data_IF_367765637840
#
_entry.id   IF_367765637840
#
_cell.length_a   1.000
_cell.length_b   1.000
_cell.length_c   1.000
_cell.angle_alpha   90.00
_cell.angle_beta   90.00
_cell.angle_gamma   90.00
#
_symmetry.space_group_name_H-M   'P 1'
#
loop_
_entity.id
_entity.type
_entity.pdbx_description
1 polymer ?
#
# COMPACT_ATOMS: atom_id res chain seq x y z
N UNK A 1 -28.36 -23.38 40.57
CA UNK A 1 -27.79 -23.69 41.51
C UNK A 1 -26.67 -22.26 42.18
N UNK A 2 -26.90 -21.24 42.19
CA UNK A 2 -27.04 -21.00 44.14
C UNK A 2 -25.34 -20.93 43.70
N UNK A 3 -24.48 -19.58 44.43
CA UNK A 3 -24.65 -18.31 45.05
C UNK A 3 -23.73 -17.45 44.35
N UNK A 4 -23.96 -16.33 44.46
CA UNK A 4 -23.79 -15.01 45.57
C UNK A 4 -22.35 -15.27 46.36
N UNK A 5 -21.31 -14.06 45.79
CA UNK A 5 -20.88 -13.38 46.70
C UNK A 5 -20.48 -12.08 46.46
N UNK A 6 -21.32 -10.98 47.25
CA UNK A 6 -21.11 -9.50 47.65
C UNK A 6 -19.87 -9.18 47.32
N UNK A 7 -19.45 -8.08 47.16
CA UNK A 7 -18.45 -7.60 47.56
C UNK A 7 -18.13 -5.99 47.04
N UNK A 8 -19.68 -5.05 47.60
CA UNK A 8 -19.45 -3.95 47.48
C UNK A 8 -17.96 -3.21 48.22
N UNK A 9 -17.19 -3.00 47.08
CA UNK A 9 -16.00 -2.13 47.57
C UNK A 9 -16.62 -0.48 46.81
N UNK A 10 -16.80 0.57 48.19
CA UNK A 10 -16.83 1.72 48.08
C UNK A 10 -15.87 2.25 47.29
N UNK A 11 -16.40 2.76 45.77
CA UNK A 11 -15.45 4.04 45.10
C UNK A 11 -15.29 4.77 46.26
N UNK A 12 -14.30 5.38 46.62
CA UNK A 12 -13.75 6.63 47.21
C UNK A 12 -14.07 7.72 46.22
N UNK A 13 -14.95 8.77 45.73
CA UNK A 13 -15.03 9.86 44.56
C UNK A 13 -14.47 10.74 45.19
N UNK A 14 -12.89 10.36 45.01
CA UNK A 14 -12.09 11.35 44.88
C UNK A 14 -10.75 11.58 44.08
N UNK A 15 -10.86 11.52 42.63
CA UNK A 15 -9.98 11.61 41.67
C UNK A 15 -10.64 13.06 40.70
N UNK A 16 -10.33 14.18 40.76
CA UNK A 16 -10.70 14.90 39.49
C UNK A 16 -10.01 14.54 38.29
N UNK A 17 -10.21 13.71 37.70
CA UNK A 17 -9.15 13.78 36.82
C UNK A 17 -9.78 14.97 35.38
N UNK A 18 -8.78 15.63 34.96
CA UNK A 18 -9.21 16.18 33.77
C UNK A 18 -9.45 15.46 32.44
N UNK A 19 -10.29 16.67 31.72
CA UNK A 19 -10.54 16.43 30.65
C UNK A 19 -9.28 16.46 29.76
N UNK A 20 -8.88 15.04 28.57
CA UNK A 20 -7.60 14.51 28.40
C UNK A 20 -7.11 15.46 27.48
N UNK A 21 -7.79 17.07 27.04
CA UNK A 21 -8.10 17.97 26.14
C UNK A 21 -7.36 18.68 26.94
N UNK A 22 -7.37 19.07 28.36
CA UNK A 22 -6.54 19.83 29.33
C UNK A 22 -5.45 19.54 29.50
N UNK A 23 -5.32 18.19 29.56
CA UNK A 23 -3.53 17.56 30.11
C UNK A 23 -2.64 17.84 28.93
N UNK A 24 -2.64 18.40 27.80
CA UNK A 24 -2.42 18.44 26.81
C UNK A 24 -1.62 19.89 26.91
N UNK A 25 -2.54 20.71 27.33
CA UNK A 25 -2.21 22.11 27.66
C UNK A 25 -1.09 22.46 28.54
N UNK A 26 -1.38 21.03 29.80
CA UNK A 26 -0.06 21.31 30.94
C UNK A 26 1.72 20.87 30.27
N UNK A 27 1.24 19.67 29.41
CA UNK A 27 2.39 19.45 28.45
C UNK A 27 3.11 20.44 27.71
N UNK A 28 1.80 21.55 27.31
CA UNK A 28 2.57 22.49 25.78
C UNK A 28 3.27 23.72 26.47
N UNK A 29 2.76 24.04 28.10
CA UNK A 29 3.62 24.84 28.84
C UNK A 29 5.43 24.95 29.21
N UNK A 30 5.47 23.40 29.12
CA UNK A 30 6.50 23.06 30.28
C UNK A 30 8.52 23.16 28.94
N UNK A 31 7.77 23.57 28.11
CA UNK A 31 8.91 23.24 26.75
C UNK A 31 9.30 24.34 25.94
N UNK A 32 9.90 25.55 26.05
CA UNK A 32 10.10 26.55 24.88
C UNK A 32 10.54 25.42 23.36
N UNK A 33 9.75 25.79 22.64
CA UNK A 33 10.03 24.92 20.98
C UNK A 33 11.34 25.94 20.55
N UNK A 34 12.18 25.72 21.20
CA UNK A 34 13.61 25.74 20.72
C UNK A 34 13.63 24.19 20.06
N UNK A 35 13.83 24.67 18.11
CA UNK A 35 14.16 23.82 17.50
C UNK A 35 15.20 22.91 18.60
N UNK A 36 15.40 21.61 18.32
CA UNK A 36 16.55 21.01 19.04
C UNK A 36 17.38 20.90 17.81
N UNK A 37 19.19 21.76 18.38
CA UNK A 37 19.82 21.43 17.50
C UNK A 37 19.99 20.57 16.67
N UNK A 38 19.56 20.36 15.88
CA UNK A 38 20.12 19.13 14.95
C UNK A 38 20.97 18.41 15.56
N UNK A 39 20.92 17.16 16.08
CA UNK A 39 21.94 16.39 16.32
C UNK A 39 22.20 15.65 15.46
N UNK A 40 23.52 16.04 14.27
CA UNK A 40 23.84 15.35 13.16
C UNK A 40 24.44 13.77 13.52
N UNK A 41 24.39 13.05 14.71
CA UNK A 41 24.92 12.25 15.27
C UNK A 41 24.08 11.22 14.52
N UNK A 42 23.00 10.74 14.49
CA UNK A 42 22.50 9.66 13.54
C UNK A 42 22.98 8.97 12.37
N UNK A 43 23.85 9.97 11.42
CA UNK A 43 24.86 9.47 10.82
C UNK A 43 26.31 8.96 11.14
N UNK A 44 26.18 9.04 12.59
CA UNK A 44 27.49 8.05 12.93
C UNK A 44 27.03 6.59 13.91
N UNK A 45 25.76 6.40 13.98
CA UNK A 45 25.06 4.86 14.68
C UNK A 45 25.80 4.21 13.96
N UNK A 46 26.39 3.15 13.90
CA UNK A 46 27.05 1.64 13.56
C UNK A 46 26.01 0.79 12.98
N UNK A 47 26.06 0.36 11.72
CA UNK A 47 24.51 -0.71 11.11
C UNK A 47 24.33 -1.21 12.60
N UNK A 48 24.65 -2.05 13.26
CA UNK A 48 24.16 -2.55 14.58
C UNK A 48 23.16 -2.04 15.36
N UNK A 49 23.84 -0.81 15.72
CA UNK A 49 22.99 0.30 16.60
C UNK A 49 21.40 0.31 15.86
N UNK A 50 21.93 0.98 15.07
CA UNK A 50 20.78 1.29 13.50
C UNK A 50 19.36 0.18 13.31
N UNK A 51 20.10 -1.13 12.82
CA UNK A 51 18.90 -1.91 12.84
C UNK A 51 18.72 -2.85 13.74
N UNK A 52 18.92 -2.51 15.22
CA UNK A 52 19.26 -3.87 16.32
C UNK A 52 17.72 -3.68 16.64
N UNK A 53 16.41 -2.63 16.64
CA UNK A 53 15.49 -3.23 16.56
C UNK A 53 14.62 -3.68 15.52
N UNK A 54 14.93 -3.70 14.68
CA UNK A 54 14.58 -4.81 13.79
C UNK A 54 14.88 -5.90 13.56
N UNK A 55 16.46 -6.36 13.98
CA UNK A 55 17.38 -7.18 14.44
C UNK A 55 16.42 -7.98 15.73
N UNK A 56 15.72 -7.23 16.40
CA UNK A 56 15.39 -8.03 17.80
C UNK A 56 13.98 -8.46 17.46
N UNK A 57 13.16 -8.00 16.03
CA UNK A 57 11.70 -9.04 16.01
C UNK A 57 12.16 -9.68 14.82
N UNK A 58 13.81 -9.96 14.46
CA UNK A 58 13.78 -11.55 13.43
C UNK A 58 14.00 -12.58 14.77
N UNK A 59 14.30 -12.49 16.13
CA UNK A 59 14.21 -13.19 17.31
C UNK A 59 12.72 -14.51 17.23
N UNK A 60 13.05 -15.63 17.03
CA UNK A 60 11.83 -16.19 16.58
C UNK A 60 11.21 -16.47 17.52
N UNK A 61 10.90 -17.08 18.69
CA UNK A 61 10.09 -17.03 19.73
C UNK A 61 10.92 -16.31 21.02
N UNK A 62 9.86 -15.07 20.95
CA UNK A 62 9.92 -14.23 22.91
C UNK A 62 9.33 -15.34 23.99
N UNK A 63 9.62 -16.05 24.32
CA UNK A 63 9.09 -16.68 25.73
C UNK A 63 8.85 -16.07 26.72
N UNK A 64 9.35 -14.98 26.92
CA UNK A 64 8.90 -13.37 28.04
C UNK A 64 8.54 -12.67 27.40
N UNK A 65 7.62 -12.76 27.52
CA UNK A 65 6.76 -10.91 27.10
C UNK A 65 6.66 -10.23 27.87
N UNK A 66 8.21 -9.03 27.58
CA UNK A 66 8.02 -7.76 27.94
C UNK A 66 6.61 -7.07 28.21
N UNK A 67 6.20 -6.51 29.02
CA UNK A 67 4.89 -5.69 29.08
C UNK A 67 5.66 -4.00 27.79
N UNK A 68 5.41 -4.50 26.51
CA UNK A 68 5.62 -3.03 26.15
C UNK A 68 4.24 -2.65 26.00
N UNK A 69 4.28 -1.16 25.83
CA UNK A 69 3.23 -0.42 25.24
C UNK A 69 2.92 -0.93 24.39
N UNK A 70 3.43 -0.85 22.93
CA UNK A 70 2.71 -1.53 22.01
C UNK A 70 2.97 -3.37 21.79
N UNK A 71 1.93 -4.16 21.66
CA UNK A 71 1.98 -5.61 21.73
C UNK A 71 2.99 -6.14 20.43
N UNK A 72 3.14 -5.18 19.23
CA UNK A 72 3.70 -5.10 18.35
C UNK A 72 5.78 -5.35 18.39
N UNK A 73 6.21 -4.22 19.61
CA UNK A 73 7.30 -3.86 19.19
C UNK A 73 7.84 -4.85 20.21
N UNK A 74 6.56 -6.08 20.57
CA UNK A 74 7.60 -6.91 21.61
C UNK A 74 7.43 -8.81 20.75
N UNK A 75 6.60 -8.65 19.51
CA UNK A 75 6.21 -9.77 18.57
C UNK A 75 7.92 -9.90 18.37
N UNK A 76 7.91 -11.30 18.39
CA UNK A 76 9.27 -12.39 17.58
C UNK A 76 8.66 -12.59 16.26
N UNK A 77 9.32 -13.02 15.63
CA UNK A 77 9.39 -13.41 14.15
C UNK A 77 8.36 -14.11 13.70
N UNK A 78 7.93 -15.34 14.57
CA UNK A 78 6.83 -16.26 14.17
C UNK A 78 5.38 -15.04 14.71
N UNK A 79 5.45 -14.48 15.36
CA UNK A 79 4.48 -13.60 15.73
C UNK A 79 3.85 -12.23 15.39
N UNK A 80 5.20 -12.18 14.50
CA UNK A 80 4.60 -10.69 13.50
C UNK A 80 4.72 -11.34 12.15
N UNK A 81 4.87 -12.44 11.25
CA UNK A 81 4.71 -13.21 10.92
C UNK A 81 3.12 -13.63 10.37
N UNK A 82 2.62 -14.34 11.27
CA UNK A 82 1.26 -14.96 11.88
C UNK A 82 0.61 -13.89 12.32
N UNK A 83 1.30 -12.52 12.72
CA UNK A 83 0.35 -11.72 12.97
C UNK A 83 -0.31 -11.92 14.15
N UNK A 84 -0.25 -12.69 15.40
CA UNK A 84 -0.44 -13.54 16.69
C UNK A 84 -1.11 -12.33 17.70
N UNK A 85 0.54 -11.27 17.51
CA UNK A 85 0.05 -10.14 18.62
C UNK A 85 -1.20 -9.40 18.52
N UNK A 86 -2.16 -9.29 17.09
CA UNK A 86 -3.42 -8.55 16.92
C UNK A 86 -4.52 -9.58 17.39
N UNK A 87 -4.05 -10.98 18.15
CA UNK A 87 -5.15 -11.93 18.13
C UNK A 87 -6.10 -11.24 19.03
N UNK A 88 -5.15 -10.90 20.35
CA UNK A 88 -6.10 -11.03 21.75
C UNK A 88 -6.98 -9.44 21.52
N UNK A 89 -6.64 -8.78 20.92
CA UNK A 89 -7.71 -7.09 20.34
C UNK A 89 -8.68 -7.51 19.49
N UNK A 90 -8.07 -8.67 18.56
CA UNK A 90 -9.58 -8.92 17.86
C UNK A 90 -10.49 -9.94 18.51
N UNK A 91 -10.57 -11.24 19.22
CA UNK A 91 -10.60 -12.02 20.38
C UNK A 91 -11.82 -10.43 21.48
N UNK A 92 -11.14 -9.39 21.86
CA UNK A 92 -11.81 -8.82 22.71
C UNK A 92 -12.60 -7.93 22.18
N UNK A 93 -12.45 -7.23 20.81
CA UNK A 93 -13.72 -6.91 19.88
C UNK A 93 -14.94 -8.08 19.81
N UNK A 94 -14.74 -8.98 19.46
CA UNK A 94 -15.37 -10.01 18.92
C UNK A 94 -16.98 -9.79 20.64
N UNK A 95 -16.01 -9.95 21.61
CA UNK A 95 -16.29 -9.99 23.45
C UNK A 95 -17.30 -8.42 23.39
N UNK A 96 -16.41 -7.46 23.08
CA UNK A 96 -17.23 -6.30 24.15
C UNK A 96 -16.64 -5.47 22.58
N UNK A 97 -17.35 -4.29 22.72
CA UNK A 97 -17.23 -2.76 21.46
C UNK A 97 -15.65 -2.15 21.37
N UNK A 98 -15.08 -2.00 20.52
CA UNK A 98 -13.64 -1.55 20.57
C UNK A 98 -13.65 0.10 20.42
N UNK A 99 -13.40 0.74 21.80
CA UNK A 99 -13.37 2.11 21.91
C UNK A 99 -12.01 2.42 21.56
N UNK A 100 -11.50 3.73 21.06
CA UNK A 100 -10.21 4.26 21.05
C UNK A 100 -9.43 4.22 21.68
N UNK A 101 -9.79 4.14 23.09
CA UNK A 101 -9.43 4.01 24.52
C UNK A 101 -8.67 2.61 24.75
N UNK A 102 -9.08 2.17 24.05
CA UNK A 102 -9.35 0.21 24.42
C UNK A 102 -8.20 -0.27 23.34
N UNK A 103 -7.56 0.97 22.52
CA UNK A 103 -6.64 0.28 21.86
C UNK A 103 -5.15 0.38 21.88
N UNK A 104 -4.43 -0.44 21.85
CA UNK A 104 -2.99 -0.37 21.97
C UNK A 104 -2.51 1.65 21.81
N UNK A 105 -1.53 1.59 21.95
CA UNK A 105 -0.59 3.48 22.00
C UNK A 105 -0.09 2.62 20.83
N UNK A 106 0.53 3.54 19.74
CA UNK A 106 0.94 3.38 18.61
C UNK A 106 2.44 3.18 19.01
N UNK A 107 3.34 2.61 18.32
CA UNK A 107 4.65 2.67 18.31
C UNK A 107 5.73 3.41 18.21
N UNK A 108 6.87 3.58 18.96
CA UNK A 108 7.48 4.60 18.85
C UNK A 108 8.36 4.96 17.31
N UNK A 109 8.72 4.03 16.87
CA UNK A 109 8.86 3.43 15.67
C UNK A 109 7.94 3.95 13.97
N UNK A 110 6.85 3.82 14.75
CA UNK A 110 5.98 4.38 13.60
C UNK A 110 5.01 5.81 13.88
N UNK A 111 5.72 6.42 15.00
CA UNK A 111 5.39 7.55 15.60
C UNK A 111 5.60 8.80 14.32
N UNK A 112 5.69 9.89 14.40
CA UNK A 112 5.92 11.22 12.95
C UNK A 112 7.34 11.39 13.32
N UNK A 113 7.55 11.97 14.75
CA UNK A 113 8.66 12.25 15.46
C UNK A 113 10.31 11.62 14.58
N UNK A 114 10.35 10.53 14.32
CA UNK A 114 11.15 9.71 14.03
C UNK A 114 11.54 9.54 12.49
N UNK A 115 10.29 9.54 12.10
CA UNK A 115 10.02 9.69 10.62
C UNK A 115 10.36 10.67 9.79
N UNK A 116 10.03 11.96 10.42
CA UNK A 116 9.86 12.97 10.07
C UNK A 116 11.13 13.80 10.24
N UNK A 117 11.82 13.33 10.86
CA UNK A 117 13.38 14.21 11.18
C UNK A 117 14.17 13.07 9.92
N UNK A 118 14.29 11.84 9.97
CA UNK A 118 14.64 10.98 8.89
C UNK A 118 14.61 11.26 7.36
N UNK A 119 13.24 12.08 7.06
CA UNK A 119 12.94 11.96 5.94
C UNK A 119 13.78 13.67 5.89
N UNK A 120 13.35 14.88 6.54
CA UNK A 120 14.13 15.62 6.66
C UNK A 120 16.10 16.00 6.49
N UNK A 121 16.17 14.79 7.14
CA UNK A 121 18.10 14.38 6.72
C UNK A 121 18.48 14.12 5.35
N UNK A 122 17.22 13.09 4.67
CA UNK A 122 17.42 13.26 3.25
C UNK A 122 16.93 13.98 2.20
N UNK A 123 16.00 15.17 2.19
CA UNK A 123 15.72 15.98 1.75
C UNK A 123 16.51 16.90 1.74
N UNK A 124 17.35 17.31 2.79
CA UNK A 124 18.53 18.24 2.62
C UNK A 124 19.52 17.75 1.86
N UNK A 125 19.83 16.45 2.47
CA UNK A 125 21.13 16.13 1.68
C UNK A 125 21.05 15.89 0.28
N UNK A 126 19.55 15.94 -0.06
CA UNK A 126 19.16 15.44 -1.76
C UNK A 126 19.45 17.66 -1.98
N UNK A 127 18.84 18.67 -1.27
CA UNK A 127 18.82 19.55 -1.52
C UNK A 127 20.24 20.17 -2.11
N UNK A 128 21.30 20.25 -0.73
CA UNK A 128 22.78 20.23 -0.91
C UNK A 128 23.28 19.43 -2.30
N UNK A 129 22.54 18.39 -2.58
CA UNK A 129 23.37 17.46 -3.68
C UNK A 129 23.31 18.52 -5.15
N UNK A 130 21.84 18.86 -5.64
CA UNK A 130 21.47 18.91 -6.56
C UNK A 130 20.94 20.35 -6.71
N UNK A 131 20.55 21.10 -5.34
CA UNK A 131 20.29 22.48 -5.85
C UNK A 131 18.34 22.67 -5.92
N UNK A 132 17.96 23.57 -5.58
CA UNK A 132 16.38 23.44 -4.71
C UNK A 132 16.31 23.44 -6.38
N UNK A 133 16.52 24.01 -7.42
CA UNK A 133 15.41 24.00 -8.92
C UNK A 133 15.22 22.30 -9.23
N UNK A 134 16.17 21.20 -8.85
CA UNK A 134 16.29 20.12 -9.71
C UNK A 134 16.00 19.05 -8.55
N UNK A 135 15.72 19.26 -7.50
CA UNK A 135 15.21 18.37 -6.07
C UNK A 135 13.93 17.70 -6.44
N UNK A 136 14.04 16.69 -6.07
CA UNK A 136 13.08 15.95 -6.69
C UNK A 136 12.63 14.45 -5.34
N UNK A 137 11.32 15.22 -4.69
CA UNK A 137 10.45 13.98 -3.91
C UNK A 137 10.64 13.14 -4.28
N UNK A 138 10.32 12.36 -5.51
CA UNK A 138 10.60 11.10 -5.98
C UNK A 138 11.72 10.17 -5.60
N UNK A 139 12.52 11.18 -5.73
CA UNK A 139 14.08 10.36 -5.70
C UNK A 139 14.19 10.36 -4.19
N UNK A 140 14.06 11.11 -3.18
CA UNK A 140 14.08 11.04 -1.95
C UNK A 140 12.98 10.03 -1.58
N UNK A 141 11.93 9.48 -2.13
CA UNK A 141 11.46 8.69 -1.06
C UNK A 141 11.61 7.31 -1.98
N UNK A 142 12.19 6.90 -3.08
CA UNK A 142 13.05 6.20 -3.59
C UNK A 142 14.33 5.66 -2.55
N UNK A 143 14.66 6.83 -2.23
CA UNK A 143 16.12 6.59 -1.46
C UNK A 143 15.45 5.54 0.30
N UNK A 144 14.45 6.18 0.38
CA UNK A 144 13.82 6.05 1.60
C UNK A 144 13.31 4.83 2.32
N UNK A 145 12.80 3.88 0.69
CA UNK A 145 12.90 2.88 0.32
C UNK A 145 13.98 1.71 -0.66
N UNK A 146 14.77 2.02 -0.44
CA UNK A 146 15.83 1.30 -1.28
C UNK A 146 16.47 -0.06 -0.29
N UNK A 147 16.32 0.21 0.84
CA UNK A 147 16.93 -1.23 1.61
C UNK A 147 15.84 -2.50 1.72
N UNK A 148 14.73 -1.45 1.43
CA UNK A 148 13.14 -2.68 1.76
C UNK A 148 13.11 -2.87 0.26
N UNK A 149 12.88 -2.33 -0.40
CA UNK A 149 13.01 -2.51 -2.12
C UNK A 149 13.97 -3.96 -2.26
N UNK A 150 14.98 -3.98 -2.10
CA UNK A 150 15.96 -4.86 -2.28
C UNK A 150 15.59 -6.37 -1.29
N UNK A 151 15.21 -6.38 0.09
CA UNK A 151 14.52 -7.35 0.68
C UNK A 151 13.30 -8.03 -0.11
N UNK A 152 12.45 -7.03 -0.38
CA UNK A 152 11.62 -7.42 -1.35
C UNK A 152 11.26 -8.36 -3.02
N UNK A 153 12.47 -7.80 -3.20
CA UNK A 153 13.00 -8.22 -4.73
C UNK A 153 13.83 -9.63 -4.32
N UNK A 154 14.67 -9.82 -3.12
CA UNK A 154 15.31 -10.84 -2.90
C UNK A 154 14.49 -12.50 -2.17
N UNK A 155 13.52 -11.78 -1.87
CA UNK A 155 12.21 -12.79 -1.26
C UNK A 155 11.45 -13.63 -2.37
N UNK A 156 11.76 -12.81 -3.71
CA UNK A 156 10.71 -13.00 -4.60
C UNK A 156 11.55 -14.24 -5.28
N UNK A 157 13.02 -14.18 -5.26
CA UNK A 157 14.25 -15.03 -6.31
C UNK A 157 14.74 -16.46 -5.86
N UNK A 158 14.55 -16.32 -4.20
CA UNK A 158 15.19 -17.77 -4.09
C UNK A 158 14.39 -18.90 -3.75
N UNK A 159 13.98 -19.26 -4.33
CA UNK A 159 13.37 -20.61 -4.45
C UNK A 159 13.69 -22.06 -5.53
N UNK A 160 15.19 -22.45 -6.02
CA UNK A 160 15.45 -23.60 -6.62
C UNK A 160 15.62 -24.90 -5.87
N UNK A 161 14.93 -25.64 -5.95
CA UNK A 161 15.54 -27.25 -5.37
C UNK A 161 16.01 -28.05 -6.43
N UNK A 162 16.92 -28.83 -6.41
CA UNK A 162 16.91 -30.01 -7.69
C UNK A 162 16.52 -31.20 -6.73
N UNK A 163 15.49 -32.09 -7.75
CA UNK A 163 15.19 -33.38 -7.30
C UNK A 163 16.04 -34.67 -7.58
N UNK A 164 16.92 -35.02 -6.34
CA UNK A 164 17.03 -36.41 -6.55
C UNK A 164 16.58 -37.74 -6.60
N UNK A 165 16.39 -39.04 -7.01
CA UNK A 165 15.34 -40.29 -7.33
C UNK A 165 15.29 -40.93 -6.08
N UNK A 166 14.50 -41.41 -5.71
CA UNK A 166 13.92 -42.55 -5.15
C UNK A 166 13.13 -42.85 -3.92
N UNK A 167 12.38 -43.52 -4.09
CA UNK A 167 10.81 -44.05 -3.41
C UNK A 167 10.54 -43.64 -2.17
N UNK A 168 11.41 -43.50 -0.94
CA UNK A 168 11.52 -42.48 0.41
C UNK A 168 11.17 -40.96 0.02
N UNK A 169 11.27 -40.42 -1.12
CA UNK A 169 11.21 -39.24 -1.35
C UNK A 169 9.66 -39.09 -1.90
N UNK A 170 8.78 -39.23 -2.54
CA UNK A 170 7.48 -39.47 -2.27
C UNK A 170 6.92 -38.50 -1.28
N UNK A 171 7.10 -38.88 -0.14
CA UNK A 171 6.89 -38.71 1.11
C UNK A 171 7.88 -37.27 1.67
N UNK A 172 9.23 -37.60 1.20
CA UNK A 172 9.73 -35.99 1.05
C UNK A 172 9.51 -35.03 0.19
N UNK A 173 9.26 -35.20 -1.04
CA UNK A 173 9.01 -34.34 -2.12
C UNK A 173 7.75 -33.77 -1.33
N UNK A 174 6.70 -34.73 -0.68
CA UNK A 174 5.28 -33.79 -0.12
C UNK A 174 5.92 -32.96 1.09
N UNK A 175 6.89 -33.31 2.06
CA UNK A 175 7.17 -32.61 3.01
C UNK A 175 7.95 -30.99 2.64
N UNK A 176 8.87 -31.87 1.47
CA UNK A 176 9.46 -30.79 0.71
C UNK A 176 8.55 -29.52 0.42
N UNK A 177 7.51 -29.99 -0.58
CA UNK A 177 6.64 -29.02 -1.24
C UNK A 177 5.27 -27.96 -0.08
N UNK A 178 5.50 -28.69 0.81
CA UNK A 178 4.31 -28.46 2.10
C UNK A 178 5.45 -27.03 2.89
N UNK A 179 7.06 -27.63 3.23
CA UNK A 179 7.44 -26.55 3.60
C UNK A 179 8.02 -25.12 2.54
N UNK A 180 8.13 -25.48 1.09
CA UNK A 180 8.26 -24.45 0.72
C UNK A 180 7.08 -23.80 -0.26
N UNK A 181 5.76 -24.29 0.12
CA UNK A 181 4.78 -23.44 0.07
C UNK A 181 4.72 -22.88 1.58
N UNK A 182 4.87 -23.14 2.46
CA UNK A 182 4.75 -22.61 3.89
C UNK A 182 5.94 -21.54 4.00
N UNK A 183 6.56 -21.27 3.28
CA UNK A 183 8.32 -20.19 3.17
C UNK A 183 7.94 -19.09 2.35
N UNK A 184 7.20 -19.72 0.93
CA UNK A 184 6.36 -18.94 0.25
C UNK A 184 5.49 -17.76 1.18
N UNK A 185 4.45 -18.88 1.52
CA UNK A 185 3.26 -17.14 2.03
C UNK A 185 3.85 -16.49 3.48
N UNK A 186 4.74 -17.57 4.01
CA UNK A 186 5.26 -16.34 5.16
C UNK A 186 6.25 -14.93 4.47
N UNK A 187 7.12 -15.71 3.89
CA UNK A 187 7.45 -14.53 3.11
C UNK A 187 7.04 -13.27 2.48
N UNK A 188 5.66 -13.75 1.90
CA UNK A 188 4.89 -13.04 1.07
C UNK A 188 3.79 -12.05 2.26
N UNK A 189 3.53 -12.85 3.40
CA UNK A 189 3.05 -11.99 4.05
C UNK A 189 3.96 -11.11 4.77
N UNK A 190 5.26 -11.16 4.62
CA UNK A 190 6.54 -10.24 5.34
C UNK A 190 6.41 -9.04 4.30
N UNK A 191 6.64 -9.60 3.45
CA UNK A 191 6.91 -8.42 2.28
C UNK A 191 6.06 -7.53 2.20
N UNK A 192 5.08 -7.99 2.28
CA UNK A 192 3.10 -6.94 2.48
C UNK A 192 3.24 -6.37 3.60
N UNK A 193 3.66 -7.19 5.05
CA UNK A 193 4.07 -6.05 6.21
C UNK A 193 4.37 -5.20 6.11
N UNK A 194 6.20 -5.62 5.82
CA UNK A 194 6.94 -4.18 5.42
C UNK A 194 6.68 -3.15 4.47
N UNK A 195 6.20 -4.07 3.61
CA UNK A 195 5.65 -2.88 2.60
C UNK A 195 4.52 -1.59 2.95
N UNK A 196 3.76 -1.89 4.02
CA UNK A 196 2.57 -1.49 4.48
C UNK A 196 2.84 -0.69 5.40
N UNK A 197 4.06 -1.21 6.43
CA UNK A 197 4.91 -0.37 7.22
C UNK A 197 5.39 0.92 7.12
N UNK A 198 6.45 0.79 5.54
CA UNK A 198 7.09 1.84 5.17
C UNK A 198 6.25 2.64 4.05
N UNK A 199 5.06 2.83 3.67
CA UNK A 199 4.10 3.18 3.35
C UNK A 199 3.29 4.09 3.92
N UNK A 200 2.95 3.80 5.04
CA UNK A 200 2.64 4.40 6.50
C UNK A 200 3.86 5.25 6.87
N UNK A 201 4.64 4.84 7.50
CA UNK A 201 5.89 5.50 7.92
C UNK A 201 6.16 6.87 6.68
N UNK A 202 5.96 6.68 5.76
CA UNK A 202 6.33 7.95 4.45
C UNK A 202 5.13 9.10 4.36
N UNK A 203 4.05 8.05 4.47
CA UNK A 203 3.15 9.42 4.33
C UNK A 203 3.08 10.05 5.74
N UNK A 204 3.20 9.46 6.86
CA UNK A 204 3.13 10.19 7.61
C UNK A 204 4.60 11.28 8.18
N UNK A 205 5.81 11.17 7.75
CA UNK A 205 6.69 11.83 7.21
C UNK A 205 6.37 13.02 6.59
N UNK A 206 5.62 12.90 5.62
CA UNK A 206 5.45 13.66 4.37
C UNK A 206 4.94 14.50 5.11
N UNK A 207 3.74 13.74 5.70
CA UNK A 207 2.55 15.19 6.34
C UNK A 207 3.50 15.95 7.45
N UNK A 208 3.82 15.43 8.29
CA UNK A 208 4.14 16.00 9.41
C UNK A 208 5.13 17.27 8.96
N UNK A 209 6.11 16.95 7.94
CA UNK A 209 6.75 17.91 7.55
C UNK A 209 6.26 18.50 6.58
N UNK A 210 5.15 18.40 5.72
CA UNK A 210 4.50 19.60 5.17
C UNK A 210 3.58 20.79 6.18
N UNK A 211 3.58 19.64 7.26
CA UNK A 211 2.69 20.68 8.43
C UNK A 211 3.42 21.42 8.85
N UNK A 212 4.71 21.01 9.58
CA UNK A 212 5.48 22.13 10.08
C UNK A 212 6.39 23.10 9.18
N UNK A 213 6.60 22.78 7.84
CA UNK A 213 6.31 24.00 6.71
C UNK A 213 5.52 25.03 6.74
N UNK A 214 4.37 24.78 6.71
CA UNK A 214 2.93 25.17 6.90
C UNK A 214 2.81 26.39 7.99
N UNK A 215 3.42 25.95 8.92
CA UNK A 215 2.96 26.51 9.99
C UNK A 215 4.35 27.29 10.32
N UNK A 216 5.70 27.32 9.63
CA UNK A 216 6.69 28.03 9.70
C UNK A 216 6.22 29.48 8.67
N UNK A 217 5.31 29.00 7.81
CA UNK A 217 4.78 30.29 7.19
C UNK A 217 4.52 31.64 7.64
N UNK A 218 5.15 32.69 7.69
CA UNK A 218 4.35 34.08 8.17
C UNK A 218 3.14 34.65 7.30
N UNK A 219 3.09 34.14 5.94
CA UNK A 219 2.16 34.68 5.16
C UNK A 219 1.76 33.79 4.06
N UNK A 220 0.99 32.71 4.24
CA UNK A 220 -0.15 31.99 3.40
C UNK A 220 -1.11 32.29 2.35
N UNK A 221 -0.81 34.05 2.14
CA UNK A 221 -1.44 34.18 0.99
C UNK A 221 -1.42 34.07 -0.49
N UNK A 222 -0.75 32.77 -0.70
CA UNK A 222 -0.47 32.58 -2.19
C UNK A 222 -0.96 30.92 -2.07
N UNK A 223 -1.31 30.23 -0.72
CA UNK A 223 -2.21 29.16 -0.92
C UNK A 223 -3.45 28.83 0.21
N UNK A 224 -4.06 28.16 -0.74
CA UNK A 224 -5.31 27.90 0.06
C UNK A 224 -6.06 26.81 0.83
N UNK A 225 -6.30 26.93 2.16
CA UNK A 225 -6.65 26.29 2.91
C UNK A 225 -7.29 24.79 2.51
N UNK A 226 -7.90 24.74 1.02
CA UNK A 226 -8.53 23.24 0.42
C UNK A 226 -7.03 22.72 -0.38
N UNK A 227 -5.96 23.77 -0.91
CA UNK A 227 -5.23 22.70 -1.46
C UNK A 227 -4.48 22.22 -0.53
N UNK A 228 -3.84 22.86 0.80
CA UNK A 228 -3.24 22.25 1.60
C UNK A 228 -3.90 21.05 1.91
N UNK A 229 -5.32 21.11 2.35
CA UNK A 229 -6.52 19.97 2.83
C UNK A 229 -6.04 18.90 1.41
N UNK A 230 -5.78 18.98 0.59
CA UNK A 230 -5.86 18.13 -0.55
C UNK A 230 -4.46 17.40 -0.78
N UNK A 231 -3.55 17.59 -0.65
CA UNK A 231 -2.00 17.54 -0.30
C UNK A 231 -2.07 16.50 0.98
N UNK A 232 -2.51 16.75 2.16
CA UNK A 232 -2.63 16.25 2.71
C UNK A 232 -2.95 14.80 2.89
N UNK A 233 -4.60 15.08 2.23
CA UNK A 233 -5.10 13.96 2.13
C UNK A 233 -5.21 13.08 0.84
N UNK A 234 -5.43 13.67 -0.31
CA UNK A 234 -5.82 12.60 -1.63
C UNK A 234 -4.25 12.66 -1.84
N UNK A 235 -3.09 13.76 -1.95
CA UNK A 235 -1.88 13.01 -2.30
C UNK A 235 -0.92 12.51 -1.51
N UNK A 236 -1.21 12.79 -0.05
CA UNK A 236 -0.30 11.98 0.79
C UNK A 236 -1.09 10.28 0.87
N UNK A 237 -2.45 10.06 0.39
CA UNK A 237 -2.75 8.92 0.08
C UNK A 237 -2.33 8.59 -1.35
N UNK A 238 -2.13 9.23 -2.07
CA UNK A 238 -1.31 8.67 -3.45
C UNK A 238 0.24 8.23 -3.39
N UNK A 239 0.75 8.79 -2.18
CA UNK A 239 1.75 8.49 -2.18
C UNK A 239 2.29 7.51 -0.88
N UNK A 240 1.44 6.71 -0.16
CA UNK A 240 1.47 5.84 0.49
C UNK A 240 0.96 5.16 -0.49
N UNK A 241 -0.10 4.88 -1.45
CA UNK A 241 -0.07 3.64 -2.48
C UNK A 241 1.06 3.28 -3.56
N UNK A 242 1.95 4.90 -3.96
CA UNK A 242 2.62 4.50 -4.72
C UNK A 242 4.30 3.81 -3.33
N UNK A 243 4.65 4.32 -2.42
CA UNK A 243 5.73 3.30 -1.61
C UNK A 243 5.06 2.08 -1.38
N UNK A 244 3.51 1.26 -1.25
CA UNK A 244 3.04 0.12 -1.17
C UNK A 244 3.43 -0.59 -2.37
N UNK A 245 3.29 -0.48 -3.50
CA UNK A 245 3.36 -0.86 -4.37
C UNK A 245 4.69 -0.26 -5.58
N UNK A 246 5.69 0.39 -5.01
CA UNK A 246 7.03 0.60 -5.38
C UNK A 246 7.79 -0.65 -6.18
N UNK A 247 7.63 -1.98 -5.28
CA UNK A 247 8.30 -3.00 -5.96
C UNK A 247 8.24 -3.15 -7.26
N UNK A 248 6.52 -3.74 -7.54
CA UNK A 248 5.95 -4.28 -8.33
C UNK A 248 6.62 -3.59 -10.18
N UNK A 249 6.85 -2.20 -10.49
CA UNK A 249 7.37 -2.03 -11.85
C UNK A 249 8.55 -2.85 -12.01
N UNK A 250 9.86 -3.36 -10.92
CA UNK A 250 11.27 -4.27 -11.06
C UNK A 250 10.23 -5.55 -10.80
N UNK A 251 9.29 -6.26 -10.10
CA UNK A 251 9.27 -6.97 -9.91
C UNK A 251 8.21 -7.75 -11.24
N UNK A 252 7.88 -7.19 -11.35
CA UNK A 252 6.66 -7.80 -12.44
C UNK A 252 7.57 -8.01 -14.02
N UNK A 253 8.27 -7.72 -14.55
CA UNK A 253 8.95 -7.45 -15.64
C UNK A 253 10.16 -9.15 -15.48
N UNK A 254 10.97 -8.83 -14.29
CA UNK A 254 11.49 -9.87 -13.60
C UNK A 254 11.09 -11.46 -13.97
N UNK A 255 9.92 -11.17 -13.40
CA UNK A 255 8.83 -12.44 -13.32
C UNK A 255 8.52 -12.84 -14.27
N UNK A 256 8.02 -12.04 -15.68
CA UNK A 256 8.10 -12.42 -16.76
C UNK A 256 9.02 -13.17 -17.42
N UNK A 257 10.40 -12.52 -17.56
CA UNK A 257 11.36 -12.52 -17.77
C UNK A 257 11.96 -14.01 -17.73
N UNK A 258 11.85 -14.23 -15.80
CA UNK A 258 12.25 -15.82 -15.55
C UNK A 258 11.55 -16.76 -15.86
N UNK A 259 9.90 -16.73 -16.18
CA UNK A 259 8.83 -17.80 -16.08
C UNK A 259 9.02 -18.02 -17.96
N UNK A 260 9.39 -17.05 -18.63
CA UNK A 260 9.89 -17.04 -20.07
C UNK A 260 11.00 -18.36 -20.01
N UNK A 261 12.28 -17.35 -19.33
CA UNK A 261 13.41 -18.66 -19.51
C UNK A 261 13.12 -19.98 -19.21
N UNK A 262 12.73 -20.22 -18.09
CA UNK A 262 12.12 -21.28 -17.37
C UNK A 262 11.16 -22.37 -18.47
N UNK A 263 10.56 -21.56 -18.45
CA UNK A 263 9.45 -22.26 -19.48
C UNK A 263 9.99 -23.02 -20.85
N UNK A 264 10.91 -21.96 -21.68
CA UNK A 264 11.32 -22.00 -22.53
C UNK A 264 13.04 -23.34 -21.97
N UNK A 265 13.67 -23.43 -21.12
CA UNK A 265 14.23 -24.77 -20.33
C UNK A 265 13.31 -26.16 -20.60
N UNK A 266 12.27 -25.53 -20.24
CA UNK A 266 11.36 -27.15 -20.37
C UNK A 266 11.08 -27.45 -21.32
N UNK A 267 10.55 -26.66 -22.52
CA UNK A 267 9.98 -26.89 -23.90
C UNK A 267 10.50 -26.57 -24.93
N UNK A 268 11.62 -25.70 -24.73
CA UNK A 268 12.67 -25.47 -25.83
C UNK A 268 12.14 -24.07 -26.40
N UNK A 269 12.13 -24.01 -28.07
CA UNK A 269 11.49 -22.83 -28.47
C UNK A 269 9.77 -23.00 -28.41
N UNK A 270 9.41 -23.60 -28.41
CA UNK A 270 7.45 -23.90 -28.11
C UNK A 270 7.22 -23.12 -27.73
N UNK A 271 7.91 -22.83 -26.31
CA UNK A 271 7.49 -21.83 -25.43
C UNK A 271 7.01 -20.61 -25.23
N UNK A 272 8.15 -20.13 -26.52
CA UNK A 272 8.26 -18.54 -27.02
C UNK A 272 6.52 -18.46 -27.36
N UNK A 273 5.66 -19.40 -28.57
CA UNK A 273 4.39 -18.69 -28.67
C UNK A 273 3.58 -18.77 -27.37
N UNK A 274 3.54 -19.30 -26.44
CA UNK A 274 2.35 -18.68 -24.81
C UNK A 274 3.11 -17.58 -24.42
N UNK A 275 4.17 -17.37 -24.90
CA UNK A 275 4.67 -15.57 -23.99
C UNK A 275 4.24 -14.85 -25.16
N UNK A 276 4.51 -15.29 -26.26
CA UNK A 276 3.65 -14.65 -27.76
C UNK A 276 2.51 -13.99 -27.09
N UNK A 277 1.92 -14.83 -26.91
CA UNK A 277 0.63 -14.34 -26.94
C UNK A 277 0.42 -13.53 -25.47
N UNK A 278 0.90 -13.49 -24.66
CA UNK A 278 1.16 -12.62 -23.67
C UNK A 278 1.83 -11.38 -23.79
N UNK A 279 2.23 -10.96 -24.76
CA UNK A 279 3.42 -10.06 -24.71
C UNK A 279 2.21 -9.05 -26.12
N UNK A 280 1.32 -9.87 -26.23
CA UNK A 280 0.10 -8.83 -27.81
C UNK A 280 -1.53 -9.04 -26.45
N UNK A 281 -1.38 -9.71 -25.80
CA UNK A 281 -2.23 -9.31 -24.64
C UNK A 281 -2.14 -8.05 -23.38
N UNK A 282 -1.22 -8.04 -23.25
CA UNK A 282 -0.53 -7.10 -22.15
C UNK A 282 -1.15 -5.75 -22.56
N UNK A 283 -1.08 -5.19 -24.26
CA UNK A 283 -1.40 -3.72 -24.46
C UNK A 283 -2.92 -3.52 -24.59
N UNK A 284 -3.53 -4.43 -24.73
CA UNK A 284 -4.88 -4.86 -25.11
C UNK A 284 -5.73 -4.37 -23.78
N UNK A 285 -5.04 -5.24 -22.58
CA UNK A 285 -5.78 -5.05 -21.27
C UNK A 285 -5.20 -3.62 -20.47
N UNK A 286 -3.61 -3.30 -21.49
CA UNK A 286 -3.79 -1.75 -20.92
C UNK A 286 -4.38 -0.55 -21.37
N UNK A 287 -5.20 -0.94 -22.52
CA UNK A 287 -5.97 0.01 -22.98
C UNK A 287 -7.52 0.21 -22.13
N UNK A 288 -7.64 -1.05 -21.99
CA UNK A 288 -9.39 -1.63 -21.53
C UNK A 288 -9.01 -1.08 -19.79
N UNK A 289 -7.91 -1.07 -19.06
CA UNK A 289 -7.89 -0.14 -17.96
C UNK A 289 -7.57 1.11 -18.01
N UNK A 290 -7.30 1.72 -19.11
CA UNK A 290 -7.28 3.22 -19.72
C UNK A 290 -8.67 3.02 -20.07
N UNK A 291 -9.67 2.63 -20.82
CA UNK A 291 -11.00 3.41 -20.88
C UNK A 291 -11.77 2.83 -19.46
N UNK A 292 -11.58 2.25 -18.80
CA UNK A 292 -12.01 1.86 -17.67
C UNK A 292 -12.17 2.94 -16.40
N UNK A 293 -10.72 3.74 -16.82
CA UNK A 293 -9.88 5.10 -16.12
C UNK A 293 -10.97 6.27 -16.66
N UNK A 294 -11.20 6.13 -17.80
CA UNK A 294 -11.76 7.53 -18.86
C UNK A 294 -13.53 7.54 -18.51
N UNK A 295 -14.20 6.23 -18.20
CA UNK A 295 -15.00 6.29 -17.78
C UNK A 295 -15.92 6.45 -16.43
N UNK A 296 -14.71 6.25 -16.09
CA UNK A 296 -14.82 6.32 -14.22
C UNK A 296 -14.97 7.78 -14.04
N UNK A 297 -13.93 8.96 -14.34
CA UNK A 297 -14.00 10.07 -14.70
C UNK A 297 -14.88 11.02 -15.27
N UNK A 298 -15.69 10.58 -16.50
CA UNK A 298 -16.60 11.14 -16.67
C UNK A 298 -18.03 11.07 -15.50
N UNK A 299 -17.61 9.79 -15.25
CA UNK A 299 -18.55 9.53 -14.31
C UNK A 299 -18.86 10.13 -12.59
N UNK A 300 -17.15 10.26 -11.82
CA UNK A 300 -16.94 10.87 -11.43
C UNK A 300 -17.07 12.63 -11.54
N UNK A 301 -17.76 13.27 -12.39
CA UNK A 301 -17.86 14.86 -12.79
C UNK A 301 -19.45 14.86 -13.04
N UNK A 302 -20.25 13.94 -13.67
CA UNK A 302 -21.69 13.79 -13.13
C UNK A 302 -22.10 13.86 -11.99
N UNK A 303 -21.10 12.68 -11.65
CA UNK A 303 -21.88 12.49 -9.59
C UNK A 303 -21.68 14.36 -8.96
N UNK A 304 -20.50 14.80 -9.32
CA UNK A 304 -19.81 16.01 -8.56
C UNK A 304 -21.21 16.87 -8.72
N UNK A 305 -21.83 16.72 -10.22
CA UNK A 305 -22.91 17.67 -10.69
C UNK A 305 -24.37 17.51 -9.67
N UNK A 306 -24.12 16.12 -9.70
CA UNK A 306 -25.90 16.06 -9.02
C UNK A 306 -25.47 16.04 -7.45
N UNK A 307 -24.46 16.27 -6.81
CA UNK A 307 -23.98 16.23 -5.70
C UNK A 307 -24.46 17.97 -5.10
N UNK A 308 -23.91 18.42 -6.13
CA UNK A 308 -24.01 20.02 -6.11
C UNK A 308 -25.35 20.42 -6.14
N UNK A 309 -26.09 20.02 -7.19
CA UNK A 309 -27.60 20.39 -7.16
C UNK A 309 -28.31 19.94 -5.98
N UNK A 310 -28.32 18.56 -5.25
CA UNK A 310 -28.47 18.14 -4.23
C UNK A 310 -28.64 18.59 -3.14
N UNK A 311 -27.33 19.68 -2.68
CA UNK A 311 -27.26 20.39 -1.85
C UNK A 311 -27.94 21.84 -2.14
N UNK A 312 -28.31 22.27 -3.36
CA UNK A 312 -28.77 23.32 -3.17
C UNK A 312 -30.30 23.58 -3.33
N UNK A 313 -30.32 22.24 -3.66
CA UNK A 313 -32.18 21.39 -3.36
C UNK A 313 -32.56 21.66 -1.89
N UNK A 314 -30.82 20.85 -0.94
CA UNK A 314 -31.33 21.10 0.47
C UNK A 314 -31.57 22.59 1.32
N UNK A 315 -30.87 23.38 0.62
CA UNK A 315 -31.06 24.69 1.41
C UNK A 315 -32.23 25.38 0.86
N UNK A 316 -33.03 24.62 0.01
CA UNK A 316 -33.97 25.88 -0.75
C UNK A 316 -35.36 24.81 0.14
N UNK A 317 -34.92 23.79 0.94
CA UNK A 317 -36.15 22.47 0.99
C UNK A 317 -37.16 23.19 1.50
N UNK A 318 -37.59 24.51 2.24
CA UNK A 318 -38.71 24.65 2.69
C UNK A 318 -39.27 25.97 1.74
N UNK A 319 -38.58 26.31 0.68
CA UNK A 319 -39.81 27.02 -0.47
C UNK A 319 -40.38 25.80 -1.46
N UNK A 320 -39.32 24.86 -1.84
CA UNK A 320 -39.81 23.75 -2.32
C UNK A 320 -41.05 22.86 -1.79
N UNK A 321 -41.07 22.97 -0.66
CA UNK A 321 -41.92 22.74 0.28
C UNK A 321 -43.28 23.14 0.08
N UNK A 322 -43.23 24.68 0.36
CA UNK A 322 -44.31 25.28 0.44
C UNK A 322 -45.08 25.44 -1.26
N UNK A 323 -44.17 25.52 -2.04
CA UNK A 323 -44.20 25.15 -3.72
C UNK A 323 -45.06 24.33 -4.35
N UNK A 324 -45.01 23.07 -3.50
CA UNK A 324 -44.78 21.24 -3.76
C UNK A 324 -44.25 20.73 -4.96
N UNK A 325 -43.23 21.31 -5.10
CA UNK A 325 -41.94 21.70 -6.02
C UNK A 325 -41.26 20.04 -6.26
N UNK A 326 -41.50 19.00 -4.87
CA UNK A 326 -40.64 18.30 -4.83
C UNK A 326 -40.52 16.57 -6.11
N UNK A 327 -41.71 17.13 -6.75
CA UNK A 327 -41.71 15.58 -8.00
C UNK A 327 -40.70 16.71 -8.96
N UNK A 328 -41.11 17.78 -9.28
CA UNK A 328 -40.02 18.09 -10.29
C UNK A 328 -38.52 18.42 -9.89
N UNK A 329 -38.28 18.63 -9.14
CA UNK A 329 -37.05 18.58 -8.43
C UNK A 329 -36.35 16.87 -8.31
N UNK A 330 -37.59 16.25 -7.72
CA UNK A 330 -36.89 14.37 -7.83
C UNK A 330 -36.91 14.29 -9.05
N UNK A 331 -37.79 14.67 -10.56
CA UNK A 331 -37.18 14.37 -11.83
C UNK A 331 -36.50 14.95 -12.32
N UNK A 332 -35.77 15.81 -11.89
CA UNK A 332 -34.96 16.29 -12.33
C UNK A 332 -33.45 15.65 -11.93
N UNK A 333 -32.92 15.66 -10.58
CA UNK A 333 -32.22 14.58 -10.29
C UNK A 333 -32.13 13.22 -10.72
N UNK A 334 -33.43 12.51 -11.08
CA UNK A 334 -33.12 11.34 -11.66
C UNK A 334 -32.74 11.19 -12.89
N UNK A 335 -33.23 12.58 -14.03
CA UNK A 335 -32.16 12.74 -15.20
C UNK A 335 -30.85 12.55 -15.13
N UNK A 336 -30.32 13.22 -14.35
CA UNK A 336 -28.85 13.03 -13.80
C UNK A 336 -28.34 12.33 -13.83
N UNK A 337 -29.22 11.09 -12.89
CA UNK A 337 -28.89 10.19 -12.25
C UNK A 337 -28.63 8.78 -13.42
N UNK A 338 -29.70 9.29 -13.99
CA UNK A 338 -29.74 8.07 -15.14
C UNK A 338 -28.24 8.12 -16.06
N UNK A 339 -28.28 9.47 -16.59
CA UNK A 339 -26.61 9.94 -17.39
C UNK A 339 -26.05 9.14 -15.87
N UNK A 340 -25.17 9.15 -15.38
CA UNK A 340 -24.42 8.90 -14.14
C UNK A 340 -24.80 6.80 -14.37
N UNK A 341 -25.62 6.43 -14.13
CA UNK A 341 -25.58 5.57 -14.28
C UNK A 341 -25.33 4.51 -15.48
N UNK A 342 -25.38 5.36 -16.69
CA UNK A 342 -25.10 4.92 -17.94
C UNK A 342 -23.48 4.52 -18.33
N UNK A 343 -22.83 5.59 -17.36
CA UNK A 343 -21.67 5.83 -17.57
C UNK A 343 -21.06 4.95 -17.12
N UNK A 344 -21.28 4.87 -15.45
CA UNK A 344 -20.99 3.94 -14.81
C UNK A 344 -21.12 2.26 -15.18
N UNK A 345 -22.41 2.12 -15.86
CA UNK A 345 -23.05 0.86 -16.41
C UNK A 345 -21.66 -0.01 -17.61
N UNK A 346 -21.31 1.68 -18.66
CA UNK A 346 -20.26 1.20 -19.75
C UNK A 346 -18.87 0.79 -18.62
N UNK A 347 -18.33 1.71 -17.55
CA UNK A 347 -17.46 1.53 -16.64
C UNK A 347 -17.07 -0.25 -16.61
N UNK A 348 -18.70 -0.18 -15.99
CA UNK A 348 -18.57 -1.99 -15.46
C UNK A 348 -18.21 -3.12 -16.39
N UNK A 349 -18.87 -2.82 -17.73
CA UNK A 349 -19.07 -3.77 -18.99
C UNK A 349 -17.34 -4.16 -19.24
N UNK A 350 -17.07 -2.77 -19.39
CA UNK A 350 -15.20 -2.82 -19.96
C UNK A 350 -14.08 -2.97 -18.74
N UNK A 351 -14.72 -2.90 -17.58
CA UNK A 351 -13.98 -3.34 -16.05
C UNK A 351 -14.26 -5.13 -16.16
N UNK A 352 -15.85 -5.53 -16.15
CA UNK A 352 -15.45 -7.04 -16.33
C UNK A 352 -15.22 -7.74 -17.66
N UNK A 353 -14.85 -7.33 -18.65
CA UNK A 353 -14.39 -7.55 -19.93
C UNK A 353 -13.13 -7.57 -19.56
N UNK A 354 -12.13 -6.69 -19.33
CA UNK A 354 -10.45 -6.28 -18.12
C UNK A 354 -10.43 -8.00 -17.41
N UNK A 355 -11.42 -8.22 -16.50
CA UNK A 355 -11.33 -9.33 -15.38
C UNK A 355 -11.66 -10.69 -16.03
N UNK A 356 -11.92 -10.88 -16.72
CA UNK A 356 -12.30 -12.04 -17.64
C UNK A 356 -11.14 -12.44 -18.61
N UNK A 357 -10.60 -11.62 -19.15
CA UNK A 357 -9.55 -11.56 -20.00
C UNK A 357 -8.76 -12.33 -19.82
N UNK A 358 -7.87 -12.14 -17.99
CA UNK A 358 -6.72 -12.33 -17.32
C UNK A 358 -7.18 -13.84 -17.18
N UNK A 359 -7.74 -14.58 -16.65
CA UNK A 359 -7.79 -16.51 -16.90
C UNK A 359 -8.04 -16.63 -18.59
N UNK A 360 -8.73 -16.26 -19.25
CA UNK A 360 -8.57 -16.61 -20.65
C UNK A 360 -7.31 -16.36 -21.38
N UNK A 361 -6.56 -15.57 -20.99
CA UNK A 361 -4.68 -15.35 -21.78
C UNK A 361 -4.04 -16.06 -21.24
N UNK A 362 -4.53 -17.00 -19.86
CA UNK A 362 -3.18 -17.72 -19.33
C UNK A 362 -3.80 -19.43 -19.76
N UNK A 363 -5.03 -19.92 -20.21
CA UNK A 363 -5.94 -20.66 -21.46
C UNK A 363 -5.42 -20.75 -22.16
N UNK A 364 -5.65 -19.75 -23.00
CA UNK A 364 -5.27 -19.67 -24.60
C UNK A 364 -3.65 -19.64 -24.82
N UNK A 365 -2.73 -19.25 -23.80
CA UNK A 365 -1.11 -19.38 -24.02
C UNK A 365 -1.15 -20.93 -23.66
N UNK A 366 -1.26 -22.07 -23.11
CA UNK A 366 -1.23 -23.27 -22.55
C UNK A 366 -1.64 -23.95 -23.91
N UNK A 367 -2.75 -23.80 -24.16
CA UNK A 367 -3.19 -24.44 -25.57
C UNK A 367 -2.66 -23.86 -26.78
N UNK A 368 -2.19 -22.88 -27.16
CA UNK A 368 -1.44 -22.80 -28.46
C UNK A 368 -0.29 -23.08 -28.21
N UNK A 369 0.57 -23.08 -26.91
CA UNK A 369 2.01 -23.38 -26.84
C UNK A 369 1.96 -25.14 -26.58
N UNK A 370 0.71 -26.18 -26.43
CA UNK A 370 0.84 -27.71 -26.73
C UNK A 370 0.52 -28.06 -27.64
N UNK A 371 -0.58 -26.63 -28.51
CA UNK A 371 -0.56 -27.31 -30.16
C UNK A 371 0.14 -27.14 -30.83
N UNK A 372 0.98 -26.18 -30.51
CA UNK A 372 1.92 -26.13 -31.48
C UNK A 372 3.14 -27.29 -31.36
N UNK A 373 3.49 -27.72 -29.86
CA UNK A 373 4.45 -28.46 -29.64
C UNK A 373 4.19 -30.08 -29.93
N UNK A 374 2.85 -30.05 -30.26
CA UNK A 374 2.48 -31.26 -31.12
C UNK A 374 2.66 -31.18 -32.56
N UNK A 375 2.02 -30.57 -32.66
CA UNK A 375 2.40 -30.15 -33.73
C UNK A 375 3.92 -30.82 -35.02
N UNK A 376 4.67 -29.67 -33.98
CA UNK A 376 6.15 -30.54 -34.53
C UNK A 376 6.74 -31.18 -34.07
N UNK A 377 5.47 -32.42 -33.43
CA UNK A 377 6.16 -33.48 -33.67
C UNK A 377 7.13 -33.88 -32.08
N UNK A 378 7.02 -33.12 -30.84
CA UNK A 378 7.65 -33.03 -30.05
C UNK A 378 6.90 -33.95 -28.59
N UNK A 379 7.95 -35.05 -27.56
CA UNK A 379 7.03 -35.56 -27.30
C UNK A 379 6.38 -34.76 -26.02
N UNK A 380 5.48 -34.28 -25.97
CA UNK A 380 4.26 -33.54 -24.47
C UNK A 380 4.53 -34.73 -23.15
N UNK A 381 5.15 -34.94 -22.26
CA UNK A 381 5.32 -35.40 -21.00
C UNK A 381 4.17 -34.68 -20.30
N UNK A 382 3.28 -35.47 -19.05
CA UNK A 382 2.36 -35.07 -18.10
C UNK A 382 3.17 -34.41 -17.43
N UNK A 383 4.26 -34.32 -17.19
CA UNK A 383 5.32 -34.11 -16.22
C UNK A 383 5.61 -32.58 -16.56
N UNK A 384 6.18 -32.28 -17.36
CA UNK A 384 6.57 -31.23 -18.65
C UNK A 384 5.05 -30.06 -18.98
N UNK A 385 4.02 -31.22 -19.22
CA UNK A 385 2.76 -29.96 -19.76
C UNK A 385 2.27 -29.51 -18.09
N UNK A 386 2.51 -30.30 -16.58
CA UNK A 386 2.35 -29.88 -15.63
C UNK A 386 2.71 -28.80 -15.35
N UNK A 387 4.06 -28.55 -15.18
CA UNK A 387 4.77 -27.41 -14.99
C UNK A 387 5.05 -26.24 -15.61
N UNK A 388 4.44 -26.67 -17.31
CA UNK A 388 3.83 -25.11 -18.34
C UNK A 388 2.87 -24.79 -17.69
N UNK A 389 1.77 -25.54 -17.41
CA UNK A 389 0.82 -24.93 -16.68
C UNK A 389 0.59 -24.27 -15.31
N UNK A 390 1.24 -24.58 -14.59
CA UNK A 390 1.86 -24.09 -13.15
C UNK A 390 2.67 -22.29 -13.61
N UNK A 391 4.11 -23.19 -14.50
CA UNK A 391 4.40 -21.04 -14.86
C UNK A 391 3.49 -20.26 -15.53
N UNK A 392 2.51 -20.91 -16.95
CA UNK A 392 1.47 -19.54 -16.81
C UNK A 392 0.84 -19.29 -16.02
N UNK A 393 0.04 -20.12 -14.89
CA UNK A 393 -0.09 -19.38 -13.54
C UNK A 393 0.23 -18.35 -13.23
N UNK A 394 1.43 -18.77 -12.41
CA UNK A 394 2.09 -17.65 -12.40
C UNK A 394 1.79 -16.21 -12.86
N UNK A 395 2.15 -16.07 -14.51
CA UNK A 395 2.39 -15.09 -15.46
C UNK A 395 1.28 -14.63 -15.50
N UNK A 396 0.13 -15.11 -15.42
CA UNK A 396 -1.41 -15.08 -14.98
C UNK A 396 -1.56 -13.92 -13.81
N UNK A 397 -0.78 -14.12 -12.76
CA UNK A 397 -0.63 -12.83 -11.43
C UNK A 397 -0.18 -11.93 -11.91
N UNK A 398 1.12 -12.02 -12.24
CA UNK A 398 1.90 -10.82 -12.61
C UNK A 398 0.89 -9.41 -13.48
N UNK A 399 0.12 -10.60 -14.05
CA UNK A 399 -0.68 -9.81 -15.21
C UNK A 399 -1.78 -8.82 -14.64
N UNK A 400 -2.47 -9.67 -13.17
CA UNK A 400 -3.71 -9.28 -12.56
C UNK A 400 -3.11 -7.57 -12.23
N UNK A 401 -1.81 -7.61 -11.23
CA UNK A 401 -1.13 -6.59 -11.00
C UNK A 401 -0.26 -5.57 -11.75
N UNK A 402 0.05 -5.83 -12.97
CA UNK A 402 0.08 -4.81 -13.91
C UNK A 402 -0.48 -3.29 -13.95
N UNK A 403 -1.35 -3.31 -13.57
CA UNK A 403 -2.14 -1.96 -13.82
C UNK A 403 -1.56 -1.32 -13.04
N UNK A 404 -1.52 -2.34 -11.72
CA UNK A 404 -0.83 -1.03 -10.34
C UNK A 404 0.78 -0.47 -10.74
N UNK A 405 1.09 -1.72 -10.92
CA UNK A 405 2.68 -1.59 -11.37
C UNK A 405 2.95 -0.38 -12.05
N UNK A 406 2.03 -0.17 -13.79
CA UNK A 406 2.13 0.80 -14.39
C UNK A 406 1.48 2.37 -13.90
N UNK A 407 0.64 2.15 -13.56
CA UNK A 407 0.26 3.42 -12.38
C UNK A 407 1.26 4.10 -11.39
N UNK A 408 2.20 3.26 -11.28
CA UNK A 408 3.17 3.69 -10.33
C UNK A 408 4.31 3.84 -10.91
N UNK A 409 4.56 3.43 -12.12
CA UNK A 409 5.72 3.61 -13.28
C UNK A 409 5.50 5.01 -13.86
N UNK A 410 4.10 4.92 -14.01
CA UNK A 410 4.21 6.63 -14.57
C UNK A 410 4.27 7.66 -13.63
N UNK A 411 4.06 7.85 -12.75
CA UNK A 411 4.45 8.41 -11.29
C UNK A 411 5.89 8.54 -11.17
N UNK A 412 6.15 7.49 -11.44
CA UNK A 412 7.97 7.33 -10.86
C UNK A 412 8.93 8.22 -12.39
N UNK A 413 8.29 7.97 -13.66
CA UNK A 413 8.74 8.35 -14.58
C UNK A 413 8.40 10.40 -15.16
N UNK A 414 6.98 10.28 -14.74
CA UNK A 414 6.86 11.75 -14.87
C UNK A 414 6.23 12.29 -13.24
N UNK A 415 6.52 12.71 -12.79
CA UNK A 415 6.49 13.64 -11.23
C UNK A 415 6.13 14.45 -11.35
N UNK A 416 6.01 15.29 -12.65
CA UNK A 416 5.33 16.83 -12.97
C UNK A 416 3.94 16.81 -13.39
N UNK A 417 3.55 15.26 -13.65
CA UNK A 417 2.20 14.60 -14.49
C UNK A 417 0.91 14.25 -13.41
N UNK A 418 1.36 13.40 -12.27
CA UNK A 418 0.77 13.32 -11.28
C UNK A 418 0.49 13.51 -10.08
N UNK A 419 1.77 13.84 -9.89
CA UNK A 419 1.98 14.91 -8.59
C UNK A 419 1.73 16.46 -8.90
N UNK A 420 0.59 16.98 -9.12
CA UNK A 420 0.10 18.04 -9.37
C UNK A 420 0.64 18.65 -7.90
N UNK A 421 2.26 18.83 -7.85
CA UNK A 421 3.09 19.86 -6.88
C UNK A 421 3.26 21.09 -7.64
N UNK A 422 2.66 22.15 -7.98
CA UNK A 422 3.18 23.52 -7.80
C UNK A 422 3.30 23.98 -6.35
N UNK A 423 2.90 22.74 -5.01
CA UNK A 423 2.71 22.82 -3.89
C UNK A 423 4.49 22.31 -3.52
N UNK A 424 5.02 21.76 -4.10
CA UNK A 424 6.14 21.70 -3.82
C UNK A 424 7.27 22.63 -3.50
N UNK A 425 7.48 23.58 -4.52
CA UNK A 425 7.50 25.36 -4.32
C UNK A 425 7.96 25.37 -2.72
N UNK A 426 6.60 24.84 -2.20
CA UNK A 426 7.16 25.58 -0.41
C UNK A 426 8.22 24.31 0.12
N UNK A 427 8.52 23.31 -0.34
CA UNK A 427 9.39 22.50 0.17
C UNK A 427 10.80 22.66 -0.37
N UNK A 428 11.31 23.43 -1.63
CA UNK A 428 12.13 23.77 -2.52
C UNK A 428 12.37 25.20 -2.08
N UNK A 429 12.20 26.33 -1.41
CA UNK A 429 12.59 27.20 -1.19
C UNK A 429 12.94 26.90 0.59
N UNK A 430 14.21 27.21 0.77
CA UNK A 430 14.50 27.48 2.42
C UNK A 430 14.04 27.68 2.94
N UNK A 431 13.54 27.87 4.03
CA UNK A 431 13.35 29.22 4.84
C UNK A 431 14.28 30.20 5.16
N UNK A 432 14.16 31.17 4.02
CA UNK A 432 14.63 32.64 3.78
C UNK A 432 14.63 33.10 5.13
N UNK A 433 15.42 33.06 6.47
CA UNK A 433 15.35 33.98 7.36
C UNK A 433 15.81 34.88 7.13
N UNK A 434 14.90 35.62 6.80
CA UNK A 434 15.00 37.62 6.89
C UNK A 434 13.26 37.88 7.25
#
# INVERSE_FOLDING_TARGET
MLYFLNFTSKRNLTEHKEPWYLQTSAMVTSAPYLLPHLDIRDDEMTFHHKYEPSLKTMIPVRLKAKSAVNPMDNAGLFSFATYSWLSSLMIKGYRHNINADTLPPLSYHDSSEPNAKRFRLLWEAELARVGPEKASLVRVVLKFQRTRILVDVISEVKHFESVSKDSIQGIGLCIALFLAELSKVIFWALAWAINYRTAIRLKVAVSTVAFEYLLAFKSLTHISVGEVINVLSNDGYRMFEAALFCPLPITVPALMIVCTIYSCLILGPTALTGTFVYIIFIPLQMLMAKLTSIFRRAAISVTDTRVQTMNEILTCIKLIKMYAWEKSFAKAIKGIRNVERKILEKAGYVQSVNSALTPIVSTLATVMTFVLHTLLKQELTASVAFSVIAMFNVMKFSIAILPFSVKISILLLSPDTYLSLPSTGFLKHPLAHE
#
